data_IF_537932313760
#
_entry.id   IF_537932313760
#
_cell.length_a   1.000
_cell.length_b   1.000
_cell.length_c   1.000
_cell.angle_alpha   90.00
_cell.angle_beta   90.00
_cell.angle_gamma   90.00
#
_symmetry.space_group_name_H-M   'P 1'
#
loop_
_entity.id
_entity.type
_entity.pdbx_description
1 polymer ?
#
# COMPACT_ATOMS: atom_id res chain seq x y z
N UNK A 1 19.23 -1.84 30.90
CA UNK A 1 19.50 -1.33 29.83
C UNK A 1 18.27 -0.64 29.68
N UNK A 2 18.06 0.60 29.68
CA UNK A 2 16.57 1.33 29.00
C UNK A 2 16.95 1.38 27.87
N UNK A 3 15.81 0.77 27.21
CA UNK A 3 15.50 0.81 25.39
C UNK A 3 15.23 1.83 24.88
N UNK A 4 15.41 1.99 23.26
CA UNK A 4 14.79 3.28 22.61
C UNK A 4 13.67 2.74 22.97
N UNK A 5 13.03 4.18 23.44
CA UNK A 5 11.70 4.62 23.37
C UNK A 5 11.07 4.68 22.21
N UNK A 6 11.66 5.37 21.55
CA UNK A 6 11.17 5.81 19.57
C UNK A 6 11.54 4.20 19.01
N UNK A 7 11.81 2.95 19.65
CA UNK A 7 12.37 2.06 18.73
C UNK A 7 10.86 1.24 17.94
N UNK A 8 10.35 1.44 16.59
CA UNK A 8 9.80 0.87 16.05
C UNK A 8 10.56 0.37 14.57
N UNK A 9 9.43 -0.79 14.18
CA UNK A 9 9.84 -1.49 13.21
C UNK A 9 9.56 -0.50 12.06
N UNK A 10 10.36 -0.20 11.23
CA UNK A 10 10.21 0.41 9.93
C UNK A 10 8.86 0.37 9.02
N UNK A 11 8.43 1.14 8.26
CA UNK A 11 7.18 1.12 7.66
C UNK A 11 7.20 2.07 6.49
N UNK A 12 7.91 2.25 5.34
CA UNK A 12 8.19 2.97 4.50
C UNK A 12 6.84 3.25 3.82
N UNK A 13 6.51 4.16 2.74
CA UNK A 13 5.46 4.80 2.41
C UNK A 13 5.82 4.71 0.60
N UNK A 14 4.69 4.26 0.25
CA UNK A 14 4.83 4.54 -1.54
C UNK A 14 3.31 5.52 -1.58
N UNK A 15 4.34 6.21 -2.84
CA UNK A 15 2.82 7.03 -3.43
C UNK A 15 2.52 6.37 -4.81
N UNK A 16 0.90 5.80 -4.51
CA UNK A 16 0.40 5.98 -5.37
C UNK A 16 -0.12 6.26 -6.82
N UNK A 17 0.58 5.64 -7.64
CA UNK A 17 0.36 6.27 -9.43
C UNK A 17 -0.67 5.20 -9.96
N UNK A 18 -1.25 4.61 -9.89
CA UNK A 18 -2.29 3.17 -10.19
C UNK A 18 -3.32 4.11 -10.73
N UNK A 19 -4.30 3.20 -11.19
CA UNK A 19 -5.34 3.52 -12.27
C UNK A 19 -6.40 4.29 -10.69
N UNK A 20 -7.24 4.91 -11.18
CA UNK A 20 -8.34 5.27 -10.88
C UNK A 20 -9.32 4.08 -10.51
N UNK A 21 -10.10 3.85 -9.51
CA UNK A 21 -11.59 3.12 -9.70
C UNK A 21 -12.26 3.14 -10.67
N UNK A 22 -12.03 1.58 -11.48
CA UNK A 22 -12.79 1.28 -12.56
C UNK A 22 -14.12 -0.29 -12.34
N UNK A 23 -14.56 -0.35 -13.54
CA UNK A 23 -15.58 -1.52 -13.46
C UNK A 23 -15.19 -2.15 -14.33
N UNK A 24 -14.87 -3.46 -13.82
CA UNK A 24 -14.04 -4.60 -14.24
C UNK A 24 -15.21 -5.31 -15.30
N UNK A 25 -14.66 -5.17 -16.36
CA UNK A 25 -15.55 -5.62 -17.54
C UNK A 25 -15.77 -7.68 -17.09
N UNK A 26 -16.97 -7.63 -17.37
CA UNK A 26 -17.14 -9.58 -17.63
C UNK A 26 -15.98 -10.61 -18.49
N UNK A 27 -15.73 -11.60 -17.98
CA UNK A 27 -14.25 -12.30 -18.30
C UNK A 27 -14.44 -12.53 -19.90
N UNK A 28 -15.66 -12.94 -20.45
CA UNK A 28 -16.07 -12.94 -22.14
C UNK A 28 -15.65 -11.19 -22.84
N UNK A 29 -15.69 -10.32 -21.77
CA UNK A 29 -15.70 -9.15 -22.86
C UNK A 29 -14.26 -8.13 -22.36
N UNK A 30 -13.52 -9.36 -21.49
CA UNK A 30 -11.98 -8.25 -21.36
C UNK A 30 -10.97 -8.19 -22.41
#
# INVERSE_FOLDING_TARGET
MIADPEQKIGRPRQLFIGDTPREAKPLAQR
#
